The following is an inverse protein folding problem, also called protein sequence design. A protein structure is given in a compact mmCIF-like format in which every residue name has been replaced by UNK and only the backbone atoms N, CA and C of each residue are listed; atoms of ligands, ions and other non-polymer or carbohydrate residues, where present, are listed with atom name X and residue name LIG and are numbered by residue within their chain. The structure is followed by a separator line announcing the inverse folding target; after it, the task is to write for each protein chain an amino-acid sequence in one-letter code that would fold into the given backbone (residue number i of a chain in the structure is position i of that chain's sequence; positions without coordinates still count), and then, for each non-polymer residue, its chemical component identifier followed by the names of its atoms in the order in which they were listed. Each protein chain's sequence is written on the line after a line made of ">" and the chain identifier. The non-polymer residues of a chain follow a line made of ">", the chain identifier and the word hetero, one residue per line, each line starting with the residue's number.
data_IF_392724350328
#
_entry.id   IF_392724350328
#
_cell.length_a   1.000
_cell.length_b   1.000
_cell.length_c   1.000
_cell.angle_alpha   90.00
_cell.angle_beta   90.00
_cell.angle_gamma   90.00
#
_symmetry.space_group_name_H-M   'P 1'
#
loop_
_entity.id
_entity.type
_entity.pdbx_description
1 polymer ?
#
# COMPACT_ATOMS: atom_id res chain seq x y z
N UNK A 1 10.08 -14.89 -61.39
CA UNK A 1 9.62 -15.56 -60.57
C UNK A 1 10.67 -15.75 -59.86
N UNK A 2 10.92 -15.89 -58.49
CA UNK A 2 10.12 -15.48 -57.36
C UNK A 2 10.02 -15.41 -55.94
N UNK A 3 10.12 -13.83 -55.56
CA UNK A 3 11.08 -13.33 -54.04
C UNK A 3 9.61 -13.60 -53.36
N UNK A 4 9.01 -14.73 -52.46
CA UNK A 4 7.88 -14.17 -51.81
C UNK A 4 7.23 -15.25 -50.80
N UNK A 5 8.21 -15.91 -50.13
CA UNK A 5 8.66 -16.68 -49.01
C UNK A 5 8.80 -16.14 -47.87
N UNK A 6 9.72 -15.02 -47.90
CA UNK A 6 9.62 -14.50 -46.35
C UNK A 6 9.12 -13.86 -45.77
N UNK A 7 8.70 -12.71 -46.60
CA UNK A 7 7.89 -11.87 -46.04
C UNK A 7 5.97 -12.49 -45.34
N UNK A 8 5.92 -13.29 -46.06
CA UNK A 8 4.64 -13.93 -45.19
C UNK A 8 4.87 -14.72 -44.52
N UNK A 9 6.16 -15.15 -43.62
CA UNK A 9 6.85 -15.77 -42.45
C UNK A 9 6.18 -14.60 -41.74
N UNK A 10 7.18 -13.72 -41.74
CA UNK A 10 7.41 -12.48 -40.87
C UNK A 10 5.81 -12.06 -40.15
N UNK A 11 5.20 -11.65 -41.39
CA UNK A 11 3.36 -11.44 -41.05
C UNK A 11 2.95 -12.10 -40.00
N UNK A 12 2.93 -13.57 -40.27
CA UNK A 12 2.36 -14.43 -39.62
C UNK A 12 2.83 -14.47 -37.62
N UNK A 13 3.95 -14.47 -37.60
CA UNK A 13 4.65 -14.18 -36.49
C UNK A 13 4.27 -12.82 -35.51
N UNK A 14 3.83 -11.99 -36.31
CA UNK A 14 3.55 -10.80 -35.80
C UNK A 14 2.13 -10.69 -34.91
N UNK A 15 1.55 -11.70 -36.17
CA UNK A 15 0.28 -11.81 -35.40
C UNK A 15 0.10 -12.65 -34.43
N UNK A 16 0.85 -13.69 -33.89
CA UNK A 16 0.53 -14.01 -32.75
C UNK A 16 1.38 -14.09 -31.57
N UNK A 17 1.85 -12.89 -31.47
CA UNK A 17 2.37 -12.14 -30.20
C UNK A 17 1.38 -11.24 -29.53
N UNK A 18 0.61 -11.14 -30.69
CA UNK A 18 -0.73 -9.80 -30.18
C UNK A 18 -1.58 -10.36 -29.56
N UNK A 19 -2.28 -11.75 -29.30
CA UNK A 19 -2.93 -12.22 -28.91
C UNK A 19 -2.74 -12.75 -27.48
N UNK A 20 -1.52 -12.82 -26.81
CA UNK A 20 -1.01 -13.02 -25.28
C UNK A 20 -1.64 -11.80 -24.49
N UNK A 21 -2.62 -11.31 -24.92
CA UNK A 21 -3.56 -10.54 -24.14
C UNK A 21 -3.46 -10.62 -22.73
N UNK A 22 -3.63 -10.77 -21.71
CA UNK A 22 -4.24 -11.12 -20.24
C UNK A 22 -5.52 -11.39 -20.33
N UNK A 23 -5.72 -12.92 -20.07
CA UNK A 23 -7.45 -12.98 -19.06
C UNK A 23 -7.49 -12.08 -17.92
N UNK A 24 -8.25 -11.48 -17.94
CA UNK A 24 -8.66 -10.72 -16.42
C UNK A 24 -9.46 -12.05 -15.96
N UNK A 25 -8.39 -12.74 -14.91
CA UNK A 25 -9.18 -13.92 -14.26
C UNK A 25 -9.55 -12.72 -12.64
N UNK A 26 -9.86 -11.66 -13.02
CA UNK A 26 -10.79 -11.33 -11.60
C UNK A 26 -11.30 -12.18 -11.16
N UNK A 27 -11.17 -12.75 -9.99
CA UNK A 27 -12.22 -13.81 -9.17
C UNK A 27 -12.34 -12.64 -8.54
N UNK A 28 -13.24 -12.21 -8.68
CA UNK A 28 -14.15 -10.98 -7.32
C UNK A 28 -13.60 -11.23 -6.12
N UNK A 29 -12.75 -10.63 -5.43
CA UNK A 29 -12.45 -11.04 -4.19
C UNK A 29 -13.59 -10.08 -3.89
N UNK A 30 -14.41 -11.01 -3.20
CA UNK A 30 -15.59 -10.24 -2.03
C UNK A 30 -14.51 -9.23 -1.19
N UNK A 31 -14.75 -7.84 -1.62
CA UNK A 31 -14.41 -7.50 -0.66
C UNK A 31 -14.18 -7.60 0.47
N UNK A 32 -13.82 -8.06 1.94
CA UNK A 32 -14.55 -7.76 3.34
C UNK A 32 -14.81 -6.79 3.39
N UNK A 33 -16.29 -6.70 3.69
CA UNK A 33 -16.43 -5.48 4.40
C UNK A 33 -15.74 -4.99 5.53
N UNK A 34 -14.87 -3.64 5.30
CA UNK A 34 -14.82 -3.06 7.24
C UNK A 34 -15.79 -2.88 7.72
N UNK A 35 -16.16 -3.02 9.10
CA UNK A 35 -17.15 -2.64 9.94
C UNK A 35 -17.00 -1.19 9.62
N UNK A 36 -18.17 -0.51 9.33
CA UNK A 36 -18.70 1.03 9.53
C UNK A 36 -18.03 1.42 11.05
N UNK A 37 -17.49 2.48 10.84
CA UNK A 37 -16.72 3.38 11.86
C UNK A 37 -17.60 3.57 13.10
N UNK A 38 -17.06 2.98 13.75
CA UNK A 38 -17.99 2.97 15.36
C UNK A 38 -17.80 4.45 16.06
N UNK A 39 -18.94 4.78 16.69
CA UNK A 39 -18.77 6.31 17.56
C UNK A 39 -18.35 5.37 19.28
N UNK A 40 -16.98 5.10 19.04
CA UNK A 40 -16.16 4.73 20.48
C UNK A 40 -15.56 5.96 20.85
N UNK A 41 -14.28 5.56 21.92
CA UNK A 41 -13.67 6.57 22.22
C UNK A 41 -12.32 7.15 21.52
N UNK A 42 -12.46 8.74 21.63
CA UNK A 42 -11.29 9.02 20.50
C UNK A 42 -10.13 8.42 21.05
N UNK A 43 -9.73 7.61 20.53
CA UNK A 43 -8.28 6.78 20.63
C UNK A 43 -7.04 7.89 19.71
N UNK A 44 -5.30 7.39 19.96
CA UNK A 44 -4.57 8.11 19.47
C UNK A 44 -3.66 6.58 18.55
N UNK A 45 -3.82 6.55 17.27
CA UNK A 45 -3.28 6.15 16.42
C UNK A 45 -1.82 6.10 16.33
N UNK A 46 -1.21 5.16 16.35
CA UNK A 46 0.19 5.72 15.86
C UNK A 46 1.16 4.72 14.92
N UNK A 47 1.45 5.03 13.52
CA UNK A 47 1.86 3.95 12.80
C UNK A 47 3.57 4.39 13.05
N UNK A 48 4.57 3.32 12.87
CA UNK A 48 6.30 3.18 12.96
C UNK A 48 6.61 2.42 12.23
N UNK A 49 7.24 2.41 11.49
CA UNK A 49 7.89 2.11 9.63
C UNK A 49 8.66 2.48 8.93
N UNK A 50 8.86 2.01 7.86
CA UNK A 50 10.08 2.33 6.46
C UNK A 50 9.19 3.26 5.82
N UNK A 51 9.74 3.31 4.24
CA UNK A 51 9.10 3.92 3.15
C UNK A 51 7.72 3.52 2.72
N UNK A 52 7.20 2.41 2.76
CA UNK A 52 5.88 1.91 2.64
C UNK A 52 4.56 2.70 3.86
N UNK A 53 5.23 2.76 5.18
CA UNK A 53 4.34 3.62 6.27
C UNK A 53 4.46 5.06 5.92
N UNK A 54 5.41 5.56 5.44
CA UNK A 54 5.03 6.97 4.80
C UNK A 54 4.13 7.09 3.48
N UNK A 55 4.35 5.45 2.73
CA UNK A 55 2.83 5.78 1.53
C UNK A 55 3.76 5.66 0.11
N UNK A 56 5.14 5.27 0.11
CA UNK A 56 5.81 5.13 -0.63
C UNK A 56 5.04 4.60 -1.99
N UNK A 57 4.92 4.41 -3.55
CA UNK A 57 4.29 4.10 -3.98
C UNK A 57 2.42 4.47 -4.21
N UNK A 58 2.28 5.40 -3.62
CA UNK A 58 1.03 6.13 -3.71
C UNK A 58 0.81 7.63 -4.20
N UNK A 59 -0.62 7.59 -4.93
CA UNK A 59 0.04 8.67 -5.61
C UNK A 59 -0.58 10.20 -4.88
N UNK A 60 -1.42 9.75 -3.22
CA UNK A 60 -1.70 11.04 -2.33
C UNK A 60 -1.39 10.03 -1.37
N UNK A 61 -0.11 10.23 -0.10
CA UNK A 61 -0.06 9.81 0.69
C UNK A 61 -1.00 10.26 1.92
N UNK A 62 -1.23 11.23 1.74
CA UNK A 62 -2.29 11.87 2.96
C UNK A 62 -3.90 11.14 2.57
N UNK A 63 -3.65 10.05 1.40
CA UNK A 63 -5.00 9.80 1.72
C UNK A 63 -5.03 8.17 1.54
N UNK A 64 -4.01 7.43 0.82
CA UNK A 64 -3.87 6.41 0.08
C UNK A 64 -2.61 5.46 0.60
N UNK A 65 -1.90 6.23 1.62
CA UNK A 65 -0.35 5.06 2.49
C UNK A 65 -1.88 4.34 3.47
N UNK A 66 -0.96 3.45 3.58
CA UNK A 66 -1.97 2.25 4.21
C UNK A 66 -2.06 2.41 5.50
N UNK A 67 -1.50 3.12 6.29
CA UNK A 67 -1.75 3.94 7.88
C UNK A 67 -3.02 4.91 7.49
N UNK A 68 -3.00 5.35 6.72
CA UNK A 68 -4.21 6.47 6.32
C UNK A 68 -5.71 5.83 6.46
N UNK A 69 -5.56 4.77 5.20
CA UNK A 69 -6.85 3.77 5.34
C UNK A 69 -7.31 3.28 6.35
N UNK A 70 -6.15 2.54 7.05
CA UNK A 70 -6.71 2.17 8.49
C UNK A 70 -7.45 3.21 9.65
N UNK A 71 -6.54 4.30 9.46
CA UNK A 71 -7.01 5.45 10.51
C UNK A 71 -8.57 6.04 10.17
N UNK A 72 -8.79 6.37 8.75
CA UNK A 72 -9.89 7.13 8.01
C UNK A 72 -10.99 5.59 7.63
N UNK A 73 -11.17 4.56 7.23
CA UNK A 73 -11.86 3.15 7.07
C UNK A 73 -12.12 2.86 8.14
N UNK A 74 -11.35 2.27 9.56
CA UNK A 74 -11.49 1.40 10.38
C UNK A 74 -11.65 1.86 11.83
N UNK A 75 -10.98 2.82 12.22
CA UNK A 75 -11.17 3.64 13.53
C UNK A 75 -12.18 4.72 13.86
N UNK A 76 -12.31 5.02 14.71
CA UNK A 76 -13.56 6.27 15.06
C UNK A 76 -13.16 7.23 15.04
N UNK A 77 -14.05 7.80 14.53
CA UNK A 77 -14.57 9.08 13.86
C UNK A 77 -13.46 10.32 14.40
N UNK A 78 -13.52 10.44 16.20
CA UNK A 78 -12.86 10.82 17.01
C UNK A 78 -11.47 10.44 16.95
N UNK A 79 -10.55 9.85 16.41
CA UNK A 79 -9.62 9.16 16.22
C UNK A 79 -8.67 10.35 16.01
N UNK A 80 -7.55 9.91 16.38
CA UNK A 80 -6.15 11.03 15.97
C UNK A 80 -4.87 10.26 15.66
N UNK A 81 -4.41 10.15 14.48
CA UNK A 81 -3.02 9.90 13.78
C UNK A 81 -1.88 10.49 13.76
N UNK A 82 -1.03 9.59 14.05
CA UNK A 82 0.27 9.95 13.81
C UNK A 82 0.94 9.16 12.73
N UNK A 83 2.04 9.76 12.05
CA UNK A 83 2.89 8.98 11.42
C UNK A 83 4.22 9.32 11.53
N UNK A 84 4.76 8.10 12.19
CA UNK A 84 5.99 8.72 12.44
C UNK A 84 7.44 7.58 11.52
N UNK A 85 6.96 6.94 10.49
CA UNK A 85 7.44 6.34 9.69
C UNK A 85 8.84 7.29 9.07
N UNK A 86 10.14 6.74 9.03
CA UNK A 86 11.32 7.41 8.44
C UNK A 86 11.57 6.07 7.31
N UNK A 87 11.57 6.88 5.94
CA UNK A 87 12.13 6.35 4.36
C UNK A 87 13.42 5.53 5.16
N UNK A 88 13.43 4.19 4.34
CA UNK A 88 14.29 3.47 4.59
C UNK A 88 15.00 2.86 5.85
N UNK A 89 14.24 3.05 6.95
CA UNK A 89 14.65 2.88 8.43
C UNK A 89 14.75 1.28 8.69
N UNK A 90 15.64 1.12 9.28
CA UNK A 90 16.01 -0.16 9.93
C UNK A 90 15.59 0.28 11.55
N UNK A 91 15.39 -1.46 11.92
CA UNK A 91 14.65 -1.55 13.52
C UNK A 91 15.20 -1.18 14.17
N UNK A 92 16.70 -0.38 14.27
CA UNK A 92 17.31 -0.39 15.01
C UNK A 92 17.20 1.49 14.99
N UNK A 93 17.20 2.00 13.95
CA UNK A 93 16.86 3.13 13.66
C UNK A 93 15.23 3.70 14.32
N UNK A 94 14.06 2.95 13.74
CA UNK A 94 13.13 2.68 14.85
C UNK A 94 12.66 2.97 15.98
N UNK A 95 13.71 2.18 16.35
CA UNK A 95 14.16 2.02 18.39
C UNK A 95 14.57 3.65 18.88
N UNK A 96 15.67 4.09 17.99
CA UNK A 96 16.25 5.20 18.32
C UNK A 96 15.63 6.64 18.03
N UNK A 97 14.55 6.91 17.20
CA UNK A 97 13.97 7.93 16.19
C UNK A 97 12.37 7.90 16.40
N UNK A 98 11.73 7.17 15.90
CA UNK A 98 10.40 6.61 15.98
C UNK A 98 9.80 6.32 17.09
N UNK A 99 10.17 5.19 18.29
CA UNK A 99 10.00 4.68 19.44
C UNK A 99 10.01 5.77 20.42
N UNK A 100 10.45 6.82 20.41
CA UNK A 100 10.68 7.63 21.10
C UNK A 100 8.99 8.71 21.56
N UNK A 101 9.35 9.09 20.09
CA UNK A 101 8.01 10.44 19.86
C UNK A 101 6.76 9.57 19.53
N UNK A 102 6.34 8.26 18.79
CA UNK A 102 5.21 7.07 18.97
C UNK A 102 4.82 7.30 20.76
N UNK A 103 5.58 7.06 21.96
CA UNK A 103 5.65 6.84 23.19
C UNK A 103 5.30 8.53 23.85
N UNK A 104 6.01 9.88 23.33
CA UNK A 104 5.59 10.71 23.05
C UNK A 104 3.91 11.10 23.31
N UNK A 105 3.32 10.23 22.55
CA UNK A 105 1.77 11.31 21.85
C UNK A 105 0.97 9.99 22.83
N UNK A 106 1.42 9.29 23.91
CA UNK A 106 0.75 8.39 24.36
C UNK A 106 -0.74 7.15 23.60
N UNK A 107 0.14 6.19 22.95
CA UNK A 107 -1.06 5.80 22.27
C UNK A 107 -1.72 5.22 22.16
N UNK A 108 -2.95 4.67 21.97
CA UNK A 108 -3.34 3.39 22.17
C UNK A 108 -3.57 2.65 21.24
N UNK A 109 -3.26 2.75 19.88
CA UNK A 109 -3.04 1.97 19.41
C UNK A 109 -1.47 2.01 18.64
N UNK A 110 -0.58 1.09 18.26
CA UNK A 110 0.24 1.39 17.51
C UNK A 110 0.71 -0.08 16.68
N UNK A 111 1.14 0.48 15.58
CA UNK A 111 0.92 -0.54 14.33
C UNK A 111 2.22 -0.15 13.39
N UNK A 112 3.26 -1.53 13.47
CA UNK A 112 4.61 -1.51 12.66
C UNK A 112 4.92 -2.04 11.83
N UNK A 113 5.62 -1.69 11.03
CA UNK A 113 5.94 -2.26 9.68
C UNK A 113 7.35 -1.88 9.38
N UNK A 114 8.62 -2.63 9.23
CA UNK A 114 9.51 -2.72 9.41
C UNK A 114 10.06 -3.75 8.28
N UNK A 115 10.21 -3.37 6.94
CA UNK A 115 10.71 -4.35 6.17
C UNK A 115 12.20 -3.64 5.50
N UNK A 116 13.26 -4.54 5.26
CA UNK A 116 14.23 -3.76 4.63
C UNK A 116 14.39 -4.57 3.34
#
# INVERSE_FOLDING_TARGET
>A
MSRRPVASVLLGLAATLLLAGCTPGGAARTAASIPATSDGPAIVDVAVGASETVGAGTGDRLRSAWPQVLYTAALPRGAVFYNFGIPGATVAEAIGAELPEALAVHPDLVTVWLNV
#
